data_IF_435248845378
#
_entry.id   IF_435248845378
#
_cell.length_a   1.000
_cell.length_b   1.000
_cell.length_c   1.000
_cell.angle_alpha   90.00
_cell.angle_beta   90.00
_cell.angle_gamma   90.00
#
_symmetry.space_group_name_H-M   'P 1'
#
loop_
_entity.id
_entity.type
_entity.pdbx_description
1 polymer ?
#
# COMPACT_ATOMS: atom_id res chain seq x y z
N UNK A 1 12.83 14.72 -4.12
CA UNK A 1 12.49 15.22 -5.74
C UNK A 1 11.85 13.99 -6.26
N UNK A 2 12.74 12.69 -6.27
CA UNK A 2 12.64 12.04 -6.85
C UNK A 2 11.09 11.10 -6.79
N UNK A 3 10.17 11.26 -5.72
CA UNK A 3 8.67 10.39 -5.47
C UNK A 3 7.93 11.71 -6.32
N UNK A 4 8.34 12.97 -5.95
CA UNK A 4 7.66 13.93 -6.97
C UNK A 4 7.39 14.11 -8.46
N UNK A 5 9.01 13.70 -8.77
CA UNK A 5 9.19 13.55 -10.28
C UNK A 5 8.49 12.14 -11.01
N UNK A 6 8.53 11.04 -10.09
CA UNK A 6 7.67 10.28 -10.73
C UNK A 6 6.33 9.88 -10.45
N UNK A 7 5.84 10.81 -9.56
CA UNK A 7 4.47 10.95 -9.32
C UNK A 7 4.02 11.56 -10.60
N UNK A 8 4.14 12.81 -10.76
CA UNK A 8 4.15 13.57 -12.22
C UNK A 8 4.42 12.69 -13.06
N UNK A 9 5.46 12.03 -13.73
CA UNK A 9 5.52 10.98 -14.63
C UNK A 9 4.38 9.68 -14.79
N UNK A 10 3.83 9.37 -13.88
CA UNK A 10 2.74 8.78 -13.67
C UNK A 10 1.52 9.12 -14.39
N UNK A 11 1.34 10.52 -13.68
CA UNK A 11 0.02 10.92 -13.69
C UNK A 11 0.15 11.76 -15.55
N UNK A 12 1.19 12.15 -16.15
CA UNK A 12 1.08 12.76 -17.14
C UNK A 12 1.62 12.38 -18.45
N UNK A 13 2.73 11.17 -18.25
CA UNK A 13 3.22 10.47 -19.25
C UNK A 13 2.79 9.04 -19.58
N UNK A 14 2.76 8.33 -17.99
CA UNK A 14 2.63 7.05 -18.40
C UNK A 14 1.08 6.75 -18.52
N UNK A 15 0.00 7.55 -17.71
CA UNK A 15 -1.68 7.04 -17.65
C UNK A 15 -1.53 7.48 -19.05
N UNK A 16 -1.27 9.06 -19.64
CA UNK A 16 -1.60 8.87 -21.35
C UNK A 16 -0.62 7.92 -22.30
N UNK A 17 -0.07 7.31 -22.13
CA UNK A 17 0.39 5.96 -22.74
C UNK A 17 -0.17 4.44 -22.79
N UNK A 18 -0.61 4.59 -21.57
CA UNK A 18 -1.68 3.26 -21.29
C UNK A 18 -2.69 3.27 -21.97
N UNK A 19 -3.42 5.01 -21.96
CA UNK A 19 -4.88 5.13 -22.27
C UNK A 19 -4.66 5.42 -24.25
N UNK A 20 -3.25 5.55 -24.48
CA UNK A 20 -2.68 5.58 -26.21
C UNK A 20 -2.70 3.98 -26.44
N UNK A 21 -2.52 3.11 -25.47
CA UNK A 21 -2.56 1.96 -26.13
C UNK A 21 -1.31 1.56 -27.25
N UNK A 22 -1.77 0.66 -28.24
CA UNK A 22 -1.75 -0.19 -29.20
C UNK A 22 -1.25 1.83 -30.58
N UNK A 23 -1.64 2.62 -30.26
CA UNK A 23 -1.33 3.68 -30.96
C UNK A 23 -0.08 4.58 -30.55
N UNK A 24 0.77 3.97 -29.62
CA UNK A 24 2.13 4.00 -29.33
C UNK A 24 3.06 4.14 -30.58
N UNK A 25 3.76 4.81 -31.11
CA UNK A 25 5.38 4.56 -31.91
C UNK A 25 5.89 3.89 -31.05
N UNK A 26 6.84 3.00 -32.38
CA UNK A 26 7.68 2.09 -31.77
C UNK A 26 8.80 2.57 -31.00
N UNK A 27 9.21 4.02 -31.53
CA UNK A 27 10.35 4.66 -30.87
C UNK A 27 9.76 5.33 -29.48
N UNK A 28 8.25 5.82 -29.26
CA UNK A 28 7.61 5.94 -28.06
C UNK A 28 7.52 5.03 -26.84
N UNK A 29 7.36 3.60 -27.55
CA UNK A 29 6.95 2.47 -26.49
C UNK A 29 8.48 1.92 -25.89
N UNK A 30 10.00 2.80 -26.64
CA UNK A 30 10.84 1.96 -26.27
C UNK A 30 11.37 3.09 -25.04
N UNK A 31 10.74 4.87 -25.27
CA UNK A 31 10.98 5.39 -24.18
C UNK A 31 10.44 5.16 -23.40
N UNK A 32 9.21 4.89 -23.44
CA UNK A 32 8.44 4.50 -21.91
C UNK A 32 8.84 3.39 -21.05
N UNK A 33 9.31 2.27 -22.06
CA UNK A 33 9.86 0.42 -21.15
C UNK A 33 10.84 0.95 -20.40
N UNK A 34 12.16 1.69 -21.41
CA UNK A 34 13.15 2.27 -20.69
C UNK A 34 13.35 3.32 -19.35
N UNK A 35 11.97 4.36 -19.80
CA UNK A 35 11.75 4.96 -18.14
C UNK A 35 11.11 4.38 -16.98
N UNK A 36 10.06 3.13 -17.02
CA UNK A 36 9.52 2.56 -16.26
C UNK A 36 10.03 1.55 -15.58
N UNK A 37 11.13 1.00 -16.67
CA UNK A 37 12.19 0.25 -15.80
C UNK A 37 13.36 0.85 -15.08
N UNK A 38 13.68 2.06 -15.25
CA UNK A 38 14.39 2.85 -14.46
C UNK A 38 13.88 3.07 -13.19
N UNK A 39 12.31 3.41 -13.16
CA UNK A 39 11.70 4.06 -11.80
C UNK A 39 11.10 2.92 -11.49
N UNK A 40 11.62 1.75 -11.32
CA UNK A 40 10.57 0.63 -11.05
C UNK A 40 12.01 -0.74 -10.47
N UNK A 41 12.87 -0.55 -11.32
CA UNK A 41 14.34 -1.65 -11.48
C UNK A 41 13.94 -2.71 -11.89
N UNK A 42 12.91 -2.85 -12.39
CA UNK A 42 12.36 -3.92 -13.24
C UNK A 42 13.25 -4.03 -14.65
N UNK A 43 13.24 -5.28 -15.24
CA UNK A 43 14.53 -5.63 -16.28
C UNK A 43 13.76 -4.75 -18.15
N UNK A 44 14.33 -3.91 -18.52
CA UNK A 44 13.25 -3.18 -19.86
C UNK A 44 12.62 -4.78 -20.72
N UNK A 45 12.92 -5.97 -20.52
CA UNK A 45 12.50 -6.70 -21.50
C UNK A 45 11.07 -7.39 -20.62
N UNK A 46 11.22 -7.40 -19.81
CA UNK A 46 9.93 -7.47 -18.40
C UNK A 46 8.76 -6.40 -18.77
N UNK A 47 8.84 -5.33 -18.77
CA UNK A 47 8.37 -4.06 -19.08
C UNK A 47 7.61 -4.00 -20.51
N UNK A 48 8.61 -4.58 -21.19
CA UNK A 48 7.51 -4.26 -22.76
C UNK A 48 6.48 -5.65 -22.83
N UNK A 49 7.45 -6.90 -22.46
CA UNK A 49 6.44 -7.84 -22.58
C UNK A 49 5.40 -8.05 -21.40
N UNK A 50 5.36 -7.17 -20.26
CA UNK A 50 4.28 -6.47 -19.92
C UNK A 50 3.05 -5.53 -20.45
N UNK A 51 3.98 -5.04 -21.76
CA UNK A 51 3.51 -4.01 -22.45
C UNK A 51 2.66 -3.01 -21.81
N UNK A 52 4.01 -2.57 -21.15
CA UNK A 52 3.69 -1.53 -20.19
C UNK A 52 2.65 -1.68 -19.11
N UNK A 53 2.15 -2.54 -18.37
CA UNK A 53 1.31 -2.91 -17.64
C UNK A 53 1.94 -4.19 -16.27
N UNK A 54 2.55 -3.66 -15.27
CA UNK A 54 2.98 -4.62 -14.63
C UNK A 54 1.94 -4.84 -13.56
N UNK A 55 1.83 -6.25 -13.08
CA UNK A 55 0.72 -6.51 -12.43
C UNK A 55 1.59 -6.70 -11.05
N UNK A 56 1.02 -5.94 -9.72
CA UNK A 56 1.28 -6.01 -8.78
C UNK A 56 2.67 -7.43 -7.94
N UNK A 57 1.38 -8.62 -8.25
CA UNK A 57 1.97 -9.24 -7.16
C UNK A 57 2.72 -10.32 -8.06
N UNK A 58 3.17 -10.14 -8.76
CA UNK A 58 4.21 -10.58 -10.13
C UNK A 58 5.67 -9.32 -10.01
N UNK A 59 4.79 -8.39 -9.74
CA UNK A 59 6.00 -7.36 -9.59
C UNK A 59 7.11 -7.66 -8.15
N UNK A 60 6.28 -8.24 -6.89
CA UNK A 60 6.85 -8.46 -6.06
C UNK A 60 8.06 -9.74 -6.04
N UNK A 61 7.87 -10.40 -6.92
CA UNK A 61 8.34 -11.74 -7.89
C UNK A 61 9.68 -11.21 -8.25
N UNK A 62 9.34 -10.27 -9.16
CA UNK A 62 10.02 -10.33 -10.32
C UNK A 62 11.37 -9.25 -9.80
N UNK A 63 11.30 -7.94 -9.15
CA UNK A 63 12.10 -7.19 -8.85
C UNK A 63 13.59 -7.72 -8.45
N UNK A 64 13.65 -8.82 -7.66
CA UNK A 64 14.87 -9.54 -7.42
C UNK A 64 14.96 -10.73 -7.63
N UNK A 65 14.21 -11.03 -9.18
CA UNK A 65 14.09 -12.93 -9.40
C UNK A 65 15.53 -13.26 -9.60
N UNK A 66 16.64 -12.07 -10.11
CA UNK A 66 17.88 -12.83 -10.23
C UNK A 66 18.84 -13.46 -9.09
N UNK A 67 18.35 -13.14 -7.85
CA UNK A 67 18.66 -13.05 -6.27
C UNK A 67 17.84 -14.54 -6.08
N UNK A 68 17.10 -15.17 -6.61
CA UNK A 68 16.17 -16.13 -6.31
C UNK A 68 15.37 -15.35 -4.84
N UNK A 69 15.09 -14.21 -4.67
CA UNK A 69 14.40 -13.42 -4.16
C UNK A 69 13.45 -13.01 -4.18
N UNK A 70 12.18 -12.34 -3.42
CA UNK A 70 10.92 -12.04 -3.06
C UNK A 70 10.92 -10.73 -2.41
N UNK A 71 10.16 -9.42 -2.40
CA UNK A 71 9.96 -8.71 -1.65
C UNK A 71 8.13 -8.98 -1.03
N UNK A 72 8.59 -8.13 0.27
CA UNK A 72 7.07 -8.10 0.86
C UNK A 72 5.97 -6.98 0.26
N UNK A 73 4.31 -7.67 0.04
CA UNK A 73 3.59 -6.85 -0.20
C UNK A 73 3.11 -6.01 1.03
N UNK A 74 3.13 -6.28 2.14
CA UNK A 74 3.13 -5.65 3.21
C UNK A 74 4.20 -4.71 3.42
N UNK A 75 5.22 -4.80 3.33
CA UNK A 75 6.59 -4.27 3.09
C UNK A 75 7.68 -4.51 2.64
N UNK A 76 8.07 -3.68 1.61
CA UNK A 76 8.93 -3.94 0.36
C UNK A 76 10.59 -4.50 0.80
N UNK A 77 10.76 -3.56 2.26
CA UNK A 77 11.92 -4.05 2.67
C UNK A 77 12.33 -5.41 3.19
N UNK A 78 11.39 -5.95 3.66
CA UNK A 78 11.31 -7.58 4.11
C UNK A 78 11.39 -8.15 2.65
N UNK A 79 12.50 -9.02 3.04
CA UNK A 79 13.03 -10.30 1.73
C UNK A 79 12.56 -11.55 2.33
N UNK A 80 11.95 -12.49 1.05
CA UNK A 80 12.17 -13.59 1.22
C UNK A 80 12.98 -14.29 0.13
N UNK A 81 12.31 -15.77 0.31
CA UNK A 81 13.07 -16.99 -0.62
C UNK A 81 11.96 -17.72 -1.20
N UNK A 82 12.00 -18.11 -2.30
CA UNK A 82 11.15 -18.78 -2.90
C UNK A 82 12.25 -20.08 -3.09
N UNK A 83 11.27 -21.51 -3.27
CA UNK A 83 12.21 -22.55 -3.44
C UNK A 83 11.97 -22.42 -5.29
N UNK A 84 11.66 -22.23 -6.13
CA UNK A 84 11.61 -21.89 -7.21
C UNK A 84 11.76 -20.25 -8.06
N UNK A 85 12.79 -19.53 -9.12
CA UNK A 85 13.16 -18.59 -9.05
C UNK A 85 11.82 -18.39 -10.61
N UNK A 86 11.43 -19.97 -11.25
CA UNK A 86 10.67 -20.05 -12.18
C UNK A 86 8.69 -19.19 -12.10
N UNK A 87 8.48 -19.06 -10.67
CA UNK A 87 7.54 -19.06 -10.26
C UNK A 87 6.56 -17.46 -10.81
N UNK A 88 5.42 -17.37 -11.00
CA UNK A 88 4.99 -16.36 -11.35
C UNK A 88 4.90 -15.32 -10.37
N UNK A 89 4.17 -15.54 -9.04
CA UNK A 89 3.96 -14.84 -7.74
C UNK A 89 4.79 -15.82 -6.59
N UNK A 90 5.19 -14.57 -5.87
CA UNK A 90 5.78 -15.23 -4.42
C UNK A 90 5.33 -16.38 -3.84
N UNK A 91 5.79 -17.12 -3.29
CA UNK A 91 5.71 -17.88 -2.46
C UNK A 91 4.42 -18.01 -1.02
N UNK A 92 5.05 -16.65 -0.29
CA UNK A 92 4.31 -16.28 1.11
C UNK A 92 4.91 -14.51 0.77
N UNK A 93 4.04 -13.67 1.60
CA UNK A 93 4.53 -12.59 1.83
C UNK A 93 6.25 -12.55 2.87
N UNK A 94 6.96 -11.95 2.80
CA UNK A 94 8.35 -12.02 3.72
C UNK A 94 7.81 -11.16 4.80
N UNK A 95 7.14 -10.26 4.63
CA UNK A 95 6.74 -8.75 5.81
C UNK A 95 5.94 -9.79 6.52
N UNK A 96 4.87 -10.34 6.39
CA UNK A 96 4.16 -11.26 6.82
C UNK A 96 4.57 -12.16 7.72
N UNK A 97 5.60 -12.90 6.93
CA UNK A 97 6.16 -14.50 7.56
C UNK A 97 7.14 -13.97 8.73
N UNK A 98 7.33 -12.22 8.95
CA UNK A 98 8.26 -11.68 9.78
C UNK A 98 7.30 -11.44 10.85
N UNK A 99 6.50 -10.64 10.88
CA UNK A 99 5.60 -9.94 11.84
C UNK A 99 4.52 -11.29 12.36
N UNK A 100 4.13 -12.24 11.96
CA UNK A 100 2.60 -13.05 12.62
C UNK A 100 3.29 -13.43 13.62
N UNK A 101 4.30 -14.08 13.91
CA UNK A 101 5.10 -15.13 15.13
C UNK A 101 4.90 -14.30 16.04
N UNK A 102 5.70 -13.22 16.00
CA UNK A 102 5.95 -12.19 17.32
C UNK A 102 4.55 -11.80 17.77
N UNK A 103 3.83 -11.15 16.90
CA UNK A 103 2.44 -10.57 17.64
C UNK A 103 1.42 -12.18 18.06
N UNK A 104 1.28 -13.26 17.11
CA UNK A 104 0.49 -14.29 17.67
C UNK A 104 0.96 -14.88 19.82
N UNK A 105 2.36 -14.21 19.94
CA UNK A 105 3.18 -15.00 20.57
C UNK A 105 2.98 -13.71 21.88
N UNK A 106 2.92 -12.74 21.99
CA UNK A 106 2.83 -11.41 22.45
C UNK A 106 1.24 -11.46 22.82
N UNK A 107 0.42 -11.23 21.93
CA UNK A 107 -0.86 -11.48 22.76
C UNK A 107 -1.36 -13.05 23.21
N UNK A 108 -0.85 -13.60 22.91
CA UNK A 108 -1.78 -15.02 23.38
C UNK A 108 -0.62 -15.05 25.25
N UNK A 109 0.10 -14.26 25.07
CA UNK A 109 1.05 -14.00 26.82
C UNK A 109 -0.21 -12.59 27.19
N UNK A 110 -0.17 -11.84 26.32
CA UNK A 110 -0.84 -10.57 27.13
C UNK A 110 -2.41 -10.93 27.40
N UNK A 111 -3.39 -11.54 27.27
CA UNK A 111 -4.27 -11.95 27.24
C UNK A 111 -4.71 -13.00 28.29
N UNK A 112 -3.73 -13.73 28.83
CA UNK A 112 -3.65 -14.91 29.87
C UNK A 112 -2.63 -13.99 30.93
N UNK A 113 -1.57 -13.51 30.46
CA UNK A 113 -0.73 -13.51 31.89
C UNK A 113 -0.88 -11.69 32.62
N UNK A 114 -1.61 -11.12 31.47
CA UNK A 114 -2.09 -9.56 31.89
C UNK A 114 -3.56 -9.58 32.40
N UNK A 115 -4.47 -9.88 31.53
CA UNK A 115 -5.43 -9.38 31.56
C UNK A 115 -6.54 -10.62 32.02
N UNK A 116 -5.61 -11.92 32.56
CA UNK A 116 -6.38 -12.36 33.25
C UNK A 116 -7.37 -13.84 32.71
N UNK A 117 -7.36 -13.51 31.24
CA UNK A 117 -8.51 -13.97 30.37
C UNK A 117 -8.50 -15.43 30.14
N UNK A 118 -9.58 -16.28 30.25
CA UNK A 118 -8.83 -17.64 30.23
C UNK A 118 -10.14 -18.24 29.23
N UNK A 119 -9.41 -18.65 28.27
CA UNK A 119 -10.85 -19.30 27.10
C UNK A 119 -9.63 -20.73 26.31
N UNK A 120 -10.41 -21.84 26.35
CA UNK A 120 -9.94 -22.94 25.31
C UNK A 120 -9.85 -22.77 24.17
N UNK A 121 -10.83 -21.34 23.52
CA UNK A 121 -10.67 -20.93 22.17
C UNK A 121 -9.53 -20.56 21.30
N UNK A 122 -9.32 -21.00 20.74
CA UNK A 122 -7.66 -20.53 19.97
C UNK A 122 -7.86 -19.42 19.27
N UNK A 123 -6.67 -18.25 19.28
CA UNK A 123 -6.72 -17.13 19.00
C UNK A 123 -6.20 -17.04 17.72
N UNK A 124 -7.65 -16.77 17.10
CA UNK A 124 -6.75 -16.16 15.37
C UNK A 124 -6.60 -14.81 14.74
N UNK A 125 -5.26 -14.64 14.75
CA UNK A 125 -4.49 -13.77 14.52
C UNK A 125 -4.98 -13.02 13.13
N UNK A 126 -5.20 -13.94 12.13
CA UNK A 126 -6.36 -13.67 11.09
C UNK A 126 -6.99 -15.04 10.57
N UNK A 127 -7.90 -14.88 10.23
CA UNK A 127 -8.91 -15.87 10.23
C UNK A 127 -9.30 -16.18 8.53
N UNK A 128 -9.05 -16.68 7.94
CA UNK A 128 -9.07 -16.77 6.43
C UNK A 128 -10.42 -17.36 5.95
N UNK A 129 -11.43 -17.81 7.20
CA UNK A 129 -12.96 -18.27 7.01
C UNK A 129 -13.50 -17.06 7.52
N UNK A 130 -12.89 -16.20 8.41
CA UNK A 130 -13.87 -15.00 8.17
C UNK A 130 -13.84 -14.22 6.88
N UNK A 131 -12.57 -13.77 6.24
CA UNK A 131 -12.45 -13.28 5.29
C UNK A 131 -13.01 -14.18 4.23
N UNK A 132 -13.27 -15.29 3.85
CA UNK A 132 -13.66 -15.69 2.91
C UNK A 132 -15.49 -16.01 2.69
N UNK A 133 -15.86 -16.05 3.89
CA UNK A 133 -17.24 -15.42 3.99
C UNK A 133 -17.69 -13.85 4.39
N UNK A 134 -16.69 -13.23 4.01
CA UNK A 134 -17.39 -11.45 4.15
C UNK A 134 -18.14 -11.21 2.90
N UNK A 135 -18.87 -10.62 2.99
CA UNK A 135 -20.29 -10.09 1.89
C UNK A 135 -20.25 -8.79 1.59
N UNK A 136 -19.67 -7.71 2.13
CA UNK A 136 -19.79 -6.75 2.03
C UNK A 136 -19.22 -6.37 1.05
N UNK A 137 -20.02 -5.84 -0.20
CA UNK A 137 -19.79 -5.28 -1.69
C UNK A 137 -19.54 -6.29 -3.09
N UNK A 138 -19.64 -7.28 -2.25
CA UNK A 138 -19.27 -9.16 -2.71
C UNK A 138 -19.57 -8.38 -4.44
N UNK A 139 -18.67 -8.72 -5.12
CA UNK A 139 -18.98 -8.92 -6.21
C UNK A 139 -18.90 -7.48 -7.21
N UNK A 140 -18.21 -6.50 -6.18
CA UNK A 140 -17.65 -5.17 -6.82
C UNK A 140 -16.50 -4.91 -6.00
N UNK A 141 -15.35 -4.06 -6.71
CA UNK A 141 -14.76 -3.78 -5.40
C UNK A 141 -15.02 -2.47 -4.38
N UNK A 142 -14.52 -2.76 -3.21
CA UNK A 142 -15.25 -1.94 -2.22
C UNK A 142 -15.03 -0.43 -2.30
N UNK A 143 -15.97 0.27 -2.26
CA UNK A 143 -15.19 1.23 -2.28
C UNK A 143 -16.02 2.61 -1.09
N UNK A 144 -14.95 3.01 0.21
CA UNK A 144 -14.97 4.43 1.11
C UNK A 144 -15.11 5.88 0.62
N UNK A 145 -14.84 5.70 -0.24
CA UNK A 145 -14.48 6.96 -0.90
C UNK A 145 -15.59 8.06 -0.64
N UNK A 146 -16.92 7.60 -1.92
CA UNK A 146 -18.26 8.56 -1.01
C UNK A 146 -18.66 8.67 0.06
N UNK A 147 -19.00 7.30 0.94
CA UNK A 147 -18.82 7.26 1.99
C UNK A 147 -18.69 8.91 2.71
N UNK A 148 -17.19 8.46 2.63
CA UNK A 148 -16.24 9.84 3.78
C UNK A 148 -16.44 10.84 3.10
N UNK A 149 -16.61 11.44 1.51
CA UNK A 149 -17.05 12.96 1.13
C UNK A 149 -18.33 13.22 1.40
N UNK A 150 -19.65 12.33 1.35
CA UNK A 150 -20.25 12.54 2.12
C UNK A 150 -20.71 12.87 4.11
N UNK A 151 -19.55 12.39 4.56
CA UNK A 151 -19.33 12.55 5.90
C UNK A 151 -18.59 14.10 6.35
N UNK A 152 -17.86 14.51 5.25
CA UNK A 152 -17.13 15.63 5.18
C UNK A 152 -18.19 16.69 4.70
N UNK A 153 -19.39 16.62 3.94
CA UNK A 153 -20.64 17.34 3.25
C UNK A 153 -21.49 17.99 4.23
N UNK A 154 -21.55 16.20 5.69
CA UNK A 154 -22.24 16.61 6.39
C UNK A 154 -21.55 17.35 7.91
N UNK A 155 -20.55 17.23 7.80
CA UNK A 155 -19.75 17.52 8.58
C UNK A 155 -18.77 18.63 8.71
N UNK A 156 -18.97 19.73 8.32
CA UNK A 156 -18.03 20.49 7.41
C UNK A 156 -16.58 21.15 8.76
N UNK A 157 -16.88 20.37 10.50
CA UNK A 157 -15.63 20.21 10.95
C UNK A 157 -15.34 19.07 11.04
N UNK A 158 -15.51 18.17 10.39
CA UNK A 158 -14.72 16.90 10.21
C UNK A 158 -13.30 16.86 9.82
N UNK A 159 -12.02 16.60 10.69
CA UNK A 159 -11.00 16.46 9.99
C UNK A 159 -10.63 14.74 9.37
N UNK A 160 -9.70 14.40 9.04
CA UNK A 160 -8.94 12.70 8.51
C UNK A 160 -7.71 13.02 8.17
N UNK A 161 -6.60 11.95 9.42
CA UNK A 161 -5.69 12.39 8.87
C UNK A 161 -5.24 10.99 8.42
N UNK A 162 -4.38 10.86 6.96
CA UNK A 162 -3.96 9.34 6.44
C UNK A 162 -2.57 9.46 6.11
N UNK A 163 -2.60 8.20 7.28
CA UNK A 163 -0.62 8.13 7.15
C UNK A 163 -0.28 6.55 6.21
N UNK A 164 0.18 7.18 5.42
CA UNK A 164 0.90 5.85 4.09
C UNK A 164 2.38 5.64 4.40
N UNK A 165 2.53 4.21 4.17
CA UNK A 165 3.42 3.79 3.93
C UNK A 165 4.51 3.69 2.87
N UNK A 166 5.52 4.64 2.35
CA UNK A 166 6.10 4.52 1.04
C UNK A 166 6.69 3.01 0.21
N UNK A 167 7.10 2.01 1.56
CA UNK A 167 7.28 0.34 0.95
C UNK A 167 6.00 -0.20 1.29
N UNK A 168 4.74 0.30 1.67
CA UNK A 168 3.42 -0.54 1.49
C UNK A 168 3.19 -0.76 -0.13
N UNK A 169 3.28 -1.79 -0.85
CA UNK A 169 2.44 -2.33 -1.96
C UNK A 169 1.33 -3.24 -1.66
N UNK A 170 0.87 -3.16 -0.39
CA UNK A 170 -0.58 -3.74 -0.48
C UNK A 170 -2.01 -2.16 -0.65
N UNK A 171 -1.18 -1.14 -0.26
CA UNK A 171 -1.89 0.22 -0.45
C UNK A 171 -1.18 0.99 -0.95
N UNK A 172 -0.71 0.92 -1.71
CA UNK A 172 0.02 2.13 -2.52
C UNK A 172 -0.18 3.65 -2.22
N UNK A 173 0.96 4.27 -1.18
CA UNK A 173 0.28 5.84 -1.28
C UNK A 173 0.02 6.65 -2.43
N UNK A 174 0.27 6.46 -3.67
CA UNK A 174 -0.12 6.92 -4.76
C UNK A 174 -1.33 6.86 -5.18
N UNK A 175 -2.11 6.10 -5.26
CA UNK A 175 -3.46 5.12 -5.15
C UNK A 175 -4.53 5.84 -4.45
N UNK A 176 -3.63 6.49 -3.05
CA UNK A 176 -4.79 6.46 -1.88
C UNK A 176 -4.84 8.40 -2.14
N UNK A 177 -3.21 8.61 -2.47
CA UNK A 177 -3.59 10.02 -3.34
C UNK A 177 -4.95 10.42 -4.46
N UNK A 178 -4.33 9.58 -5.88
CA UNK A 178 -5.05 9.65 -6.59
C UNK A 178 -6.71 9.50 -5.86
N UNK A 179 -7.12 8.73 -5.23
CA UNK A 179 -9.11 8.34 -4.69
C UNK A 179 -8.74 9.73 -4.13
N UNK A 180 -8.39 10.31 -3.28
CA UNK A 180 -8.47 11.59 -2.27
C UNK A 180 -8.93 12.76 -3.51
N UNK A 181 -8.02 13.18 -4.33
CA UNK A 181 -8.20 13.69 -5.02
C UNK A 181 -9.55 13.89 -6.53
N UNK A 182 -10.06 12.42 -6.26
CA UNK A 182 -11.22 12.51 -7.72
C UNK A 182 -12.35 12.23 -6.22
N UNK A 183 -12.65 12.40 -5.07
CA UNK A 183 -13.79 12.65 -4.42
C UNK A 183 -14.34 13.69 -4.31
N UNK A 184 -14.19 14.93 -4.94
CA UNK A 184 -14.78 16.14 -5.51
C UNK A 184 -15.23 16.68 -4.09
N UNK A 185 -14.19 16.78 -3.21
CA UNK A 185 -14.40 17.56 -1.68
C UNK A 185 -14.59 19.05 -2.14
N UNK A 186 -15.11 20.09 -1.20
CA UNK A 186 -15.71 21.06 -0.68
C UNK A 186 -14.20 21.77 -1.09
N UNK A 187 -13.56 22.81 -2.13
CA UNK A 187 -12.03 23.41 -1.69
C UNK A 187 -11.94 23.71 -0.24
N UNK A 188 -13.29 23.83 -0.14
CA UNK A 188 -13.14 24.67 1.68
C UNK A 188 -12.81 23.65 2.86
N UNK A 189 -13.12 22.90 2.35
CA UNK A 189 -12.93 21.05 3.38
C UNK A 189 -11.24 20.94 2.74
N UNK A 190 -10.79 21.27 2.01
CA UNK A 190 -9.36 20.48 1.72
C UNK A 190 -8.49 20.37 2.56
N UNK A 191 -8.64 21.59 3.31
CA UNK A 191 -6.92 21.84 4.18
C UNK A 191 -7.75 20.74 5.84
N UNK A 192 -8.71 20.47 5.67
CA UNK A 192 -9.19 19.14 6.62
C UNK A 192 -8.98 17.83 6.38
N UNK A 193 -8.06 17.82 5.36
CA UNK A 193 -7.37 16.36 4.80
C UNK A 193 -6.33 16.31 4.94
N UNK A 194 -5.65 15.93 5.92
CA UNK A 194 -4.02 15.90 6.71
C UNK A 194 -3.33 14.34 6.09
N UNK A 195 -2.73 14.72 5.38
CA UNK A 195 -1.65 13.40 4.51
C UNK A 195 -0.13 13.39 4.88
N UNK A 196 -0.07 12.22 5.31
CA UNK A 196 1.91 12.35 5.76
C UNK A 196 2.53 10.68 5.34
N UNK A 197 3.30 11.02 4.49
CA UNK A 197 3.75 10.20 4.52
C UNK A 197 5.39 9.29 5.53
N UNK A 198 5.88 8.41 5.30
CA UNK A 198 6.22 7.34 6.18
C UNK A 198 7.28 6.65 5.37
N UNK A 199 8.78 6.27 5.92
CA UNK A 199 9.12 5.54 5.41
C UNK A 199 9.10 4.09 6.18
N UNK A 200 8.06 3.70 6.14
CA UNK A 200 7.77 2.34 6.50
C UNK A 200 6.97 1.71 5.18
N UNK A 201 6.60 0.23 5.64
CA UNK A 201 5.38 -0.23 4.78
C UNK A 201 3.80 -0.30 5.77
N UNK A 202 3.28 -1.22 5.80
CA UNK A 202 1.69 -1.27 6.02
C UNK A 202 1.47 -0.85 7.14
N UNK A 203 2.67 -1.62 8.23
CA UNK A 203 2.62 -1.37 9.45
C UNK A 203 3.53 -0.24 9.74
N UNK A 204 3.04 1.21 10.15
CA UNK A 204 4.18 2.45 10.01
C UNK A 204 4.80 1.77 11.47
N UNK A 205 4.07 1.33 12.43
CA UNK A 205 4.88 1.10 13.95
C UNK A 205 5.89 0.52 14.22
N UNK A 206 5.91 -0.58 13.31
CA UNK A 206 6.99 -1.54 13.41
C UNK A 206 8.03 -1.07 12.96
N UNK A 207 8.82 0.30 12.32
CA UNK A 207 9.79 1.19 12.76
C UNK A 207 9.93 2.08 13.80
N UNK A 208 10.47 1.95 14.50
CA UNK A 208 10.77 3.02 16.23
C UNK A 208 11.00 4.32 15.23
N UNK A 209 11.25 4.36 14.13
CA UNK A 209 11.62 5.63 14.21
C UNK A 209 10.01 6.42 13.61
N UNK A 210 9.64 5.85 12.93
CA UNK A 210 8.49 5.98 11.82
C UNK A 210 7.21 6.10 13.17
N UNK A 211 7.40 5.39 14.01
CA UNK A 211 6.47 4.87 15.32
C UNK A 211 6.50 6.19 16.37
N UNK A 212 7.64 6.86 16.33
CA UNK A 212 8.06 7.97 17.34
C UNK A 212 7.21 9.19 16.43
N UNK A 213 7.70 9.21 15.08
CA UNK A 213 7.22 10.32 14.12
C UNK A 213 5.39 10.14 13.59
N UNK A 214 4.77 8.99 14.06
CA UNK A 214 3.70 8.62 14.17
C UNK A 214 3.06 9.39 15.10
N UNK A 215 3.45 9.13 16.13
CA UNK A 215 2.93 9.54 17.70
C UNK A 215 3.01 11.00 17.78
N UNK A 216 3.89 11.49 16.69
CA UNK A 216 3.84 13.15 17.36
C UNK A 216 2.85 13.94 15.98
N UNK A 217 2.57 13.71 15.01
CA UNK A 217 1.66 13.62 13.93
C UNK A 217 0.58 13.85 14.30
N UNK A 218 -0.19 12.34 15.25
CA UNK A 218 -0.97 12.25 15.43
C UNK A 218 -1.44 13.43 16.81
N UNK A 219 -0.40 13.32 17.63
CA UNK A 219 -0.44 14.28 18.70
C UNK A 219 -0.76 15.84 18.09
N UNK A 220 -0.19 16.41 17.43
CA UNK A 220 -0.96 17.80 16.44
C UNK A 220 -1.92 17.38 15.69
N UNK A 221 -2.17 16.41 15.19
CA UNK A 221 -3.60 15.79 14.47
C UNK A 221 -4.77 16.35 15.32
N UNK A 222 -4.43 16.02 16.81
CA UNK A 222 -5.50 15.94 17.77
C UNK A 222 -5.66 17.47 18.03
N UNK A 223 -4.55 17.85 18.11
CA UNK A 223 -4.33 19.30 19.13
C UNK A 223 -4.88 20.18 18.43
N UNK A 224 -5.13 20.07 16.92
CA UNK A 224 -5.48 20.74 15.87
C UNK A 224 -7.02 20.44 15.63
N UNK A 225 -7.70 19.50 15.98
CA UNK A 225 -8.98 19.29 16.10
C UNK A 225 -9.78 19.48 17.46
N UNK A 226 -9.05 20.26 18.48
CA UNK A 226 -9.92 20.97 19.63
C UNK A 226 -10.33 22.17 19.27
N UNK A 227 -11.08 22.62 20.08
CA UNK A 227 -11.72 23.87 20.14
C UNK A 227 -10.73 24.28 20.47
#
# INVERSE_FOLDING_TARGET
EVLAEVEAWAENVYTMALAKGDRLTEEGRAALVEKLAQYTGLKPQYVEQSKLRINPARFFKEILRDENRTVGRLDSRFIGRDALAIGDFPEFDPAMTAITPPYTAMINDYVRSQLKYETDLPYETISYKANGDWEWERGKFPDTSEPLRSAFARNPFMHAFLAMGLYDLATPHFATLYTLDHMDFDPALRSHVHVADYEAGHMLYLDVVQLAKLKADIAEFMSQALP
#
